data_IF_463546768959
#
_entry.id   IF_463546768959
#
_cell.length_a   1.000
_cell.length_b   1.000
_cell.length_c   1.000
_cell.angle_alpha   90.00
_cell.angle_beta   90.00
_cell.angle_gamma   90.00
#
_symmetry.space_group_name_H-M   'P 1'
#
loop_
_entity.id
_entity.type
_entity.pdbx_description
1 polymer ?
#
# COMPACT_ATOMS: atom_id res chain seq x y z
N UNK A 1 -12.22 -16.90 8.05
CA UNK A 1 -13.31 -16.40 8.63
C UNK A 1 -12.99 -15.47 9.90
N UNK A 2 -13.14 -13.79 9.90
CA UNK A 2 -12.93 -13.32 11.30
C UNK A 2 -13.47 -13.47 12.34
N UNK A 3 -12.73 -13.95 13.55
CA UNK A 3 -13.20 -14.02 14.83
C UNK A 3 -14.34 -12.32 15.46
N UNK A 4 -14.25 -11.93 15.06
CA UNK A 4 -14.77 -10.93 15.41
C UNK A 4 -14.46 -9.25 14.85
N UNK A 5 -14.78 -8.28 15.50
CA UNK A 5 -14.70 -6.73 15.04
C UNK A 5 -14.19 -6.23 16.32
N UNK A 6 -13.28 -5.35 15.97
CA UNK A 6 -12.79 -4.18 17.38
C UNK A 6 -13.11 -2.63 16.53
N UNK A 7 -13.79 -2.31 17.47
CA UNK A 7 -14.41 -1.12 17.12
C UNK A 7 -15.04 0.21 18.26
N UNK A 8 -14.92 1.61 18.91
CA UNK A 8 -15.28 2.16 19.80
C UNK A 8 -16.27 1.29 20.48
N UNK A 9 -17.18 0.91 20.29
CA UNK A 9 -18.34 0.12 20.95
C UNK A 9 -17.24 -1.00 21.98
N UNK A 10 -16.86 -2.10 21.07
CA UNK A 10 -16.11 -2.87 21.62
C UNK A 10 -15.14 -2.59 22.98
N UNK A 11 -13.90 -1.31 22.70
CA UNK A 11 -13.43 -0.22 23.56
C UNK A 11 -14.47 -0.04 24.81
N UNK A 12 -15.18 0.36 24.43
CA UNK A 12 -16.10 1.37 25.28
C UNK A 12 -16.84 0.34 26.40
N UNK A 13 -17.23 -0.82 25.89
CA UNK A 13 -17.64 -2.19 26.72
C UNK A 13 -16.49 -2.78 27.25
N UNK A 14 -15.42 -2.24 27.27
CA UNK A 14 -14.02 -3.58 27.16
C UNK A 14 -13.88 -4.59 27.30
N UNK A 15 -14.49 -4.91 26.09
CA UNK A 15 -14.48 -6.23 24.96
C UNK A 15 -13.57 -6.00 24.50
N UNK A 16 -12.77 -7.74 24.19
CA UNK A 16 -11.72 -7.61 23.14
C UNK A 16 -12.46 -7.30 21.59
N UNK A 17 -13.35 -7.54 21.69
CA UNK A 17 -14.27 -7.50 19.91
C UNK A 17 -15.78 -7.88 20.11
N UNK A 18 -16.76 -7.27 19.50
CA UNK A 18 -17.94 -7.65 19.24
C UNK A 18 -18.16 -8.89 18.05
N UNK A 19 -19.07 -9.87 17.77
CA UNK A 19 -19.22 -10.62 17.11
C UNK A 19 -19.69 -10.14 15.82
N UNK A 20 -20.20 -11.02 15.05
CA UNK A 20 -20.53 -10.37 13.47
C UNK A 20 -21.83 -9.94 14.06
N UNK A 21 -22.66 -10.26 14.74
CA UNK A 21 -24.53 -10.50 14.89
C UNK A 21 -24.60 -8.92 15.65
N UNK A 22 -23.68 -9.20 16.65
CA UNK A 22 -23.60 -8.01 17.52
C UNK A 22 -23.72 -6.31 17.05
N UNK A 23 -22.50 -6.80 15.85
CA UNK A 23 -22.58 -5.53 14.78
C UNK A 23 -23.30 -5.39 14.20
N UNK A 24 -24.25 -5.86 13.59
CA UNK A 24 -25.33 -5.95 12.70
C UNK A 24 -26.41 -5.35 13.73
N UNK A 25 -26.55 -5.99 14.65
CA UNK A 25 -27.64 -5.23 15.45
C UNK A 25 -27.13 -4.05 16.16
N UNK A 26 -26.24 -3.83 16.13
CA UNK A 26 -25.52 -2.21 16.59
C UNK A 26 -25.84 -1.08 15.29
N UNK A 27 -25.68 -1.81 14.31
CA UNK A 27 -26.24 -1.26 13.46
C UNK A 27 -27.60 -0.79 13.26
N UNK A 28 -28.28 -1.62 13.35
CA UNK A 28 -29.84 -1.42 13.36
C UNK A 28 -30.46 -0.45 14.56
N UNK A 29 -29.64 0.12 15.68
CA UNK A 29 -30.14 0.92 16.57
C UNK A 29 -30.43 2.44 15.78
N UNK A 30 -31.42 2.59 16.41
CA UNK A 30 -31.50 4.24 15.79
C UNK A 30 -30.80 5.18 16.70
N UNK A 31 -29.80 4.98 17.61
CA UNK A 31 -28.87 5.90 18.16
C UNK A 31 -27.61 6.19 17.10
N UNK A 32 -27.34 4.81 16.16
CA UNK A 32 -26.52 4.86 15.41
C UNK A 32 -24.85 5.82 15.69
N UNK A 33 -24.14 4.65 17.06
CA UNK A 33 -22.80 5.49 17.12
C UNK A 33 -21.97 4.58 16.47
N UNK A 34 -22.47 4.32 15.08
CA UNK A 34 -21.20 3.71 14.12
C UNK A 34 -21.41 4.53 12.77
N UNK A 35 -20.15 5.07 12.43
CA UNK A 35 -20.06 6.22 11.05
C UNK A 35 -20.54 5.25 9.68
N UNK A 36 -20.46 3.58 9.57
CA UNK A 36 -20.23 3.33 8.38
C UNK A 36 -21.87 2.69 8.34
N UNK A 37 -22.17 2.58 6.95
CA UNK A 37 -23.25 2.61 6.55
C UNK A 37 -23.05 1.11 6.27
N UNK A 38 -24.69 0.11 6.65
CA UNK A 38 -24.64 -1.58 6.43
C UNK A 38 -23.95 -2.30 5.22
N UNK A 39 -24.26 -1.75 4.05
CA UNK A 39 -23.83 -2.03 3.17
C UNK A 39 -22.21 -1.61 2.98
N UNK A 40 -21.53 -0.55 3.56
CA UNK A 40 -20.03 -0.43 3.43
C UNK A 40 -19.37 -1.72 4.62
N UNK A 41 -20.27 -1.52 5.70
CA UNK A 41 -19.50 -2.72 6.63
C UNK A 41 -19.58 -4.15 5.94
N UNK A 42 -20.40 -4.51 5.14
CA UNK A 42 -20.69 -5.93 4.45
C UNK A 42 -19.53 -6.00 3.61
N UNK A 43 -19.06 -5.02 2.84
CA UNK A 43 -18.70 -5.01 1.71
C UNK A 43 -17.26 -4.93 2.20
N UNK A 44 -16.98 -4.21 3.78
CA UNK A 44 -15.12 -4.32 4.38
C UNK A 44 -15.43 -5.75 4.72
N UNK A 45 -16.66 -6.62 4.95
CA UNK A 45 -16.58 -8.04 5.73
C UNK A 45 -15.98 -8.88 4.50
N UNK A 46 -16.83 -8.57 3.62
CA UNK A 46 -16.64 -9.37 2.28
C UNK A 46 -15.01 -9.00 1.45
N UNK A 47 -14.65 -7.89 1.58
CA UNK A 47 -13.46 -8.02 1.30
C UNK A 47 -12.08 -8.22 2.04
N UNK A 48 -12.40 -9.29 2.36
CA UNK A 48 -11.32 -10.81 2.61
C UNK A 48 -10.29 -10.22 1.47
N UNK A 49 -9.19 -10.19 1.86
CA UNK A 49 -7.79 -10.54 1.50
C UNK A 49 -7.47 -11.93 1.90
N UNK A 50 -7.64 -12.63 0.87
CA UNK A 50 -7.13 -14.34 1.13
C UNK A 50 -5.24 -13.74 1.90
N UNK A 51 -5.29 -13.96 3.10
CA UNK A 51 -4.11 -13.55 3.84
C UNK A 51 -3.57 -15.10 3.59
N UNK A 52 -3.04 -15.05 1.93
CA UNK A 52 -2.00 -16.25 2.06
C UNK A 52 -0.83 -15.47 2.63
N UNK A 53 -0.45 -16.14 3.56
CA UNK A 53 0.42 -15.83 4.71
C UNK A 53 1.89 -16.43 3.60
N UNK A 54 1.85 -17.01 2.67
CA UNK A 54 2.94 -16.83 1.70
C UNK A 54 3.01 -16.11 0.46
N UNK A 55 1.76 -15.09 0.28
CA UNK A 55 1.88 -14.14 -0.58
C UNK A 55 3.16 -12.73 -0.13
N UNK A 56 4.48 -13.34 -0.48
CA UNK A 56 5.05 -11.79 -0.64
C UNK A 56 5.04 -11.11 -1.52
N UNK A 57 4.35 -9.53 -1.13
CA UNK A 57 4.58 -8.37 -1.97
C UNK A 57 4.62 -7.08 -2.04
N UNK A 58 5.24 -6.35 -2.77
CA UNK A 58 5.78 -4.93 -2.41
C UNK A 58 5.04 -4.38 -1.03
N UNK A 59 4.14 -4.44 -1.36
CA UNK A 59 3.09 -3.77 -0.06
C UNK A 59 3.57 -4.64 1.38
N UNK A 60 3.83 -6.17 1.31
CA UNK A 60 4.22 -6.55 2.97
C UNK A 60 5.60 -7.07 3.65
N UNK A 61 6.76 -6.73 2.13
CA UNK A 61 7.36 -6.91 2.35
C UNK A 61 8.47 -5.61 2.76
N UNK A 62 7.70 -4.17 2.84
CA UNK A 62 7.83 -2.87 3.51
C UNK A 62 7.05 -2.61 4.96
N UNK A 63 7.89 -1.77 5.34
CA UNK A 63 7.07 -1.42 7.04
C UNK A 63 7.97 -2.24 7.87
N UNK A 64 7.37 -2.29 9.08
CA UNK A 64 8.41 -2.45 10.68
C UNK A 64 7.78 -4.15 10.54
N UNK A 65 8.62 -4.89 10.50
CA UNK A 65 8.74 -5.95 11.19
C UNK A 65 7.94 -6.12 12.63
N UNK A 66 7.89 -5.29 13.42
CA UNK A 66 6.81 -5.60 14.52
C UNK A 66 5.14 -5.67 13.90
N UNK A 67 4.63 -4.56 13.27
CA UNK A 67 3.48 -4.44 12.30
C UNK A 67 3.49 -5.76 11.57
N UNK A 68 4.35 -6.41 10.90
CA UNK A 68 4.01 -7.51 10.23
C UNK A 68 3.31 -9.13 11.06
N UNK A 69 4.70 -8.39 12.33
CA UNK A 69 4.19 -9.91 12.89
C UNK A 69 3.20 -9.56 13.95
N UNK A 70 2.56 -8.76 14.26
CA UNK A 70 1.23 -8.30 14.44
C UNK A 70 0.35 -8.63 13.67
N UNK A 71 0.51 -8.07 12.37
CA UNK A 71 -0.75 -8.47 11.12
C UNK A 71 -1.42 -9.91 11.32
N UNK A 72 0.01 -10.67 11.07
CA UNK A 72 0.29 -12.29 11.29
C UNK A 72 -0.71 -13.13 12.32
N UNK A 73 -0.22 -12.36 13.71
CA UNK A 73 -0.47 -13.20 15.16
C UNK A 73 -2.01 -12.64 15.63
N UNK A 74 -2.11 -10.98 15.40
CA UNK A 74 -2.92 -11.03 16.13
C UNK A 74 -4.03 -10.13 15.52
N UNK A 75 -3.77 -9.09 13.92
CA UNK A 75 -5.06 -8.65 13.49
C UNK A 75 -5.52 -9.92 11.96
N UNK A 76 -4.84 -10.65 11.62
CA UNK A 76 -5.17 -11.36 10.52
C UNK A 76 -6.47 -11.91 11.44
N UNK A 77 -6.74 -11.50 13.07
CA UNK A 77 -8.27 -12.70 13.42
C UNK A 77 -9.44 -11.66 13.47
N UNK A 78 -9.25 -10.10 13.44
CA UNK A 78 -10.44 -9.21 13.70
C UNK A 78 -10.56 -8.37 12.55
N UNK A 79 -11.56 -7.58 12.49
CA UNK A 79 -12.32 -6.74 11.40
C UNK A 79 -12.05 -5.29 12.32
N UNK A 80 -11.15 -4.27 11.74
CA UNK A 80 -11.54 -3.13 12.61
C UNK A 80 -11.76 -1.94 11.28
N UNK A 81 -13.02 -1.97 11.17
CA UNK A 81 -13.99 -1.13 10.16
C UNK A 81 -13.27 0.21 9.55
N UNK A 82 -12.31 1.55 10.65
CA UNK A 82 -12.08 2.37 10.13
C UNK A 82 -10.59 1.65 9.34
N UNK A 83 -10.00 1.25 9.27
CA UNK A 83 -8.50 0.51 8.61
C UNK A 83 -9.07 -0.13 7.68
N UNK A 84 -9.80 -0.77 7.43
CA UNK A 84 -10.84 -1.64 6.70
C UNK A 84 -11.59 -0.67 5.62
N UNK A 85 -12.13 0.29 5.70
CA UNK A 85 -12.45 1.49 5.53
C UNK A 85 -11.79 2.19 4.45
N UNK A 86 -10.62 2.81 4.62
CA UNK A 86 -9.35 3.15 3.76
C UNK A 86 -8.86 2.17 2.82
N UNK A 87 -9.07 1.05 2.96
CA UNK A 87 -8.87 -0.31 2.24
C UNK A 87 -9.62 -0.32 0.99
N UNK A 88 -11.12 -0.58 1.53
CA UNK A 88 -12.43 -0.74 0.84
C UNK A 88 -12.05 0.82 -0.38
N UNK A 89 -12.51 1.56 0.42
CA UNK A 89 -12.44 3.26 -0.60
C UNK A 89 -11.28 2.86 -1.35
N UNK A 90 -9.68 2.50 -1.48
CA UNK A 90 -8.94 2.33 -2.10
C UNK A 90 -9.05 1.97 -3.15
N UNK A 91 -9.59 -0.32 -2.89
CA UNK A 91 -10.07 -0.97 -3.92
C UNK A 91 -11.09 -0.13 -4.95
N UNK A 92 -12.64 0.52 -4.39
CA UNK A 92 -12.85 1.34 -5.17
C UNK A 92 -12.67 2.40 -5.85
N UNK A 93 -11.62 2.72 -5.23
CA UNK A 93 -10.65 3.81 -6.27
C UNK A 93 -10.34 3.55 -7.65
N UNK A 94 -9.78 2.67 -7.03
CA UNK A 94 -8.96 1.43 -8.38
C UNK A 94 -9.61 1.21 -9.31
N UNK A 95 -10.90 0.12 -8.83
CA UNK A 95 -12.00 0.26 -10.28
C UNK A 95 -12.67 1.23 -10.83
N UNK A 96 -12.27 2.54 -10.60
CA UNK A 96 -12.49 3.76 -11.65
C UNK A 96 -11.93 3.70 -12.35
N UNK A 97 -10.68 3.45 -12.28
CA UNK A 97 -9.08 3.85 -13.30
C UNK A 97 -9.10 2.79 -13.80
N UNK A 98 -9.39 1.70 -12.99
CA UNK A 98 -9.66 0.61 -14.08
C UNK A 98 -10.97 0.57 -15.43
N UNK A 99 -11.50 1.17 -15.67
CA UNK A 99 -12.69 2.13 -16.84
C UNK A 99 -11.79 2.69 -17.41
N UNK A 100 -11.25 3.80 -16.88
CA UNK A 100 -10.73 4.48 -17.86
C UNK A 100 -9.83 3.96 -19.01
N UNK A 101 -9.71 5.08 -20.18
CA UNK A 101 -9.20 4.12 -21.72
C UNK A 101 -7.70 4.87 -21.38
N UNK A 102 -6.70 4.27 -22.21
CA UNK A 102 -5.35 4.22 -22.17
C UNK A 102 -5.18 5.25 -22.38
N UNK A 103 -4.30 5.87 -21.81
CA UNK A 103 -3.42 6.95 -22.63
C UNK A 103 -3.08 7.13 -24.16
N UNK A 104 -3.26 8.52 -24.98
CA UNK A 104 -3.09 8.67 -26.32
C UNK A 104 -1.72 8.02 -26.36
N UNK A 105 -1.33 7.23 -27.48
CA UNK A 105 -0.04 6.50 -27.93
C UNK A 105 -0.08 5.54 -26.96
N UNK A 106 -0.51 4.93 -26.33
CA UNK A 106 -0.45 3.75 -25.27
C UNK A 106 -0.68 2.39 -26.50
N UNK A 107 -0.05 1.66 -26.53
CA UNK A 107 -0.40 0.39 -28.26
C UNK A 107 -1.10 -0.41 -26.71
N UNK A 108 -1.10 -0.69 -25.60
CA UNK A 108 -1.33 -1.77 -24.60
C UNK A 108 -1.46 -1.17 -23.00
N UNK A 109 -2.87 -1.00 -22.49
CA UNK A 109 -2.58 -1.33 -21.15
C UNK A 109 -2.90 -2.33 -19.97
N UNK A 110 -2.68 -2.70 -19.03
CA UNK A 110 -2.37 -3.85 -18.45
C UNK A 110 -2.55 -3.23 -17.04
N UNK A 111 -3.81 -3.85 -16.54
CA UNK A 111 -4.39 -3.14 -15.50
C UNK A 111 -4.29 -4.51 -14.24
N UNK A 112 -3.84 -4.00 -12.86
CA UNK A 112 -3.83 -5.03 -12.01
C UNK A 112 -3.71 -6.52 -12.10
N UNK A 113 -2.85 -7.09 -13.14
CA UNK A 113 -2.09 -8.00 -13.56
C UNK A 113 -1.26 -8.36 -12.57
N UNK A 114 -1.22 -9.67 -11.48
CA UNK A 114 -0.22 -9.99 -10.97
C UNK A 114 0.84 -10.82 -11.69
N UNK A 115 1.54 -10.06 -11.80
CA UNK A 115 3.47 -10.51 -11.70
C UNK A 115 3.73 -11.25 -10.37
N UNK A 116 4.28 -12.25 -11.12
CA UNK A 116 5.24 -13.19 -10.05
C UNK A 116 6.82 -13.94 -10.13
N UNK A 117 7.76 -13.89 -9.58
CA UNK A 117 8.80 -14.74 -9.58
C UNK A 117 9.46 -15.29 -8.60
N UNK A 118 10.53 -16.08 -8.94
CA UNK A 118 11.37 -16.65 -7.47
C UNK A 118 12.25 -15.49 -7.04
N UNK A 119 12.70 -15.18 -5.70
CA UNK A 119 13.67 -14.84 -5.24
C UNK A 119 14.58 -15.58 -4.34
N UNK A 120 15.57 -15.39 -4.91
CA UNK A 120 16.96 -16.72 -3.37
C UNK A 120 16.92 -15.72 -2.48
N UNK A 121 16.97 -16.36 -1.05
CA UNK A 121 16.79 -15.60 0.42
C UNK A 121 17.62 -17.07 1.05
N UNK A 122 18.00 -16.63 1.93
CA UNK A 122 18.88 -17.46 2.92
C UNK A 122 17.88 -18.96 3.53
N UNK A 123 16.44 -18.58 3.36
CA UNK A 123 15.52 -18.90 3.86
C UNK A 123 14.89 -20.30 2.53
N UNK A 124 15.86 -19.97 1.68
CA UNK A 124 15.65 -20.46 0.17
C UNK A 124 14.85 -19.85 -1.06
N UNK A 125 14.51 -20.48 -1.66
CA UNK A 125 13.86 -19.66 -3.10
C UNK A 125 12.07 -19.58 -2.29
N UNK A 126 12.12 -18.22 -2.90
CA UNK A 126 10.54 -18.14 -1.97
C UNK A 126 9.89 -17.41 -3.73
N UNK A 127 8.59 -17.17 -3.82
CA UNK A 127 7.35 -16.40 -4.43
C UNK A 127 7.53 -15.37 -3.78
N UNK A 128 7.75 -13.97 -4.71
CA UNK A 128 7.33 -12.76 -4.57
C UNK A 128 6.49 -12.37 -5.44
N UNK A 129 5.41 -11.81 -5.26
CA UNK A 129 4.44 -11.07 -6.25
C UNK A 129 4.21 -9.90 -5.65
N UNK A 130 3.73 -9.03 -6.88
CA UNK A 130 3.02 -7.91 -7.22
C UNK A 130 1.94 -7.78 -7.84
N UNK A 131 0.87 -6.79 -8.02
CA UNK A 131 0.29 -6.40 -8.93
C UNK A 131 0.23 -4.92 -8.79
N UNK A 132 1.27 -4.60 -10.08
CA UNK A 132 0.94 -3.09 -10.23
C UNK A 132 -0.57 -2.59 -10.72
N UNK A 133 -0.68 -1.32 -10.29
CA UNK A 133 -1.99 -0.88 -10.44
C UNK A 133 -2.07 -1.18 -12.21
N UNK A 134 -1.22 -0.06 -12.86
CA UNK A 134 -1.08 -0.02 -14.64
C UNK A 134 0.26 0.21 -14.99
N UNK A 135 0.27 -0.25 -16.17
CA UNK A 135 1.32 -0.82 -16.71
C UNK A 135 0.91 -0.35 -18.26
N UNK A 136 1.63 0.78 -18.91
CA UNK A 136 1.07 1.29 -20.10
C UNK A 136 2.27 0.70 -21.13
N UNK A 137 2.02 -0.13 -22.71
CA UNK A 137 2.97 -0.39 -22.96
C UNK A 137 3.28 0.64 -24.07
N UNK A 138 4.42 1.57 -24.29
CA UNK A 138 4.42 2.36 -25.28
C UNK A 138 4.99 1.55 -26.42
N UNK A 139 5.92 1.38 -26.36
CA UNK A 139 6.70 0.41 -27.40
C UNK A 139 6.86 -1.31 -27.40
N UNK A 140 6.55 -1.64 -28.49
CA UNK A 140 7.11 -3.36 -28.21
C UNK A 140 7.79 -3.65 -29.56
N UNK A 141 9.18 -3.47 -29.56
CA UNK A 141 9.24 -3.34 -30.99
C UNK A 141 10.55 -4.35 -30.86
N UNK A 142 12.27 -4.18 -30.62
CA UNK A 142 13.43 -4.72 -30.56
C UNK A 142 13.60 -4.81 -28.60
N UNK A 143 12.43 -3.87 -28.09
CA UNK A 143 12.27 -3.71 -26.83
C UNK A 143 10.97 -3.80 -26.10
N UNK A 144 10.68 -3.70 -24.89
CA UNK A 144 9.12 -3.31 -24.30
C UNK A 144 9.46 -1.91 -23.90
N UNK A 145 8.89 -0.87 -23.85
CA UNK A 145 8.43 0.43 -23.19
C UNK A 145 8.11 0.83 -22.43
N UNK A 146 7.55 0.95 -21.06
CA UNK A 146 6.77 1.05 -20.53
C UNK A 146 6.55 2.43 -19.25
N UNK A 147 5.45 2.80 -19.34
CA UNK A 147 5.02 3.32 -17.81
C UNK A 147 4.40 2.40 -16.96
N UNK A 148 4.77 2.81 -15.67
CA UNK A 148 4.10 2.12 -14.20
C UNK A 148 3.17 3.08 -13.74
N UNK A 149 1.76 3.07 -13.59
CA UNK A 149 1.42 4.07 -12.86
C UNK A 149 0.67 3.29 -11.86
N UNK A 150 0.97 4.04 -10.11
CA UNK A 150 0.72 3.65 -9.25
C UNK A 150 -0.36 4.64 -8.29
N UNK A 151 -1.44 4.08 -7.58
CA UNK A 151 -2.62 4.96 -7.36
C UNK A 151 -2.38 5.10 -5.69
N UNK A 152 -3.09 6.16 -5.10
CA UNK A 152 -2.81 6.60 -3.53
C UNK A 152 -3.79 6.81 -3.26
N UNK A 153 -5.00 6.26 -3.10
CA UNK A 153 -6.09 6.85 -2.58
C UNK A 153 -5.86 7.52 -0.72
N UNK A 154 -5.34 8.57 -0.38
CA UNK A 154 -5.45 9.68 0.54
C UNK A 154 -6.81 9.80 1.15
N UNK A 155 -6.67 10.54 2.76
CA UNK A 155 -7.48 10.87 3.19
C UNK A 155 -7.88 12.54 2.88
N UNK A 156 -6.67 13.49 3.09
CA UNK A 156 -5.96 14.55 2.38
C UNK A 156 -4.62 14.30 2.05
N UNK A 157 -4.53 15.06 0.96
CA UNK A 157 -3.13 15.14 0.29
C UNK A 157 -2.81 17.22 0.71
N UNK A 158 -1.58 16.95 1.70
CA UNK A 158 -1.36 17.48 2.25
C UNK A 158 -0.92 18.50 1.07
N UNK A 159 -0.91 20.50 1.65
CA UNK A 159 -0.53 21.20 0.54
C UNK A 159 0.86 21.14 0.42
N UNK A 160 1.06 21.12 1.50
CA UNK A 160 3.21 20.75 1.73
C UNK A 160 3.55 19.37 0.75
N UNK A 161 2.70 18.53 0.61
CA UNK A 161 3.49 17.47 -0.28
C UNK A 161 4.23 17.98 -1.41
N UNK A 162 5.63 18.25 -2.09
CA UNK A 162 6.22 18.18 -2.75
C UNK A 162 7.12 16.86 -3.13
N UNK A 163 6.83 15.96 -2.42
CA UNK A 163 7.67 14.33 -2.57
C UNK A 163 6.99 13.57 -2.45
N UNK A 164 6.79 12.12 -3.03
CA UNK A 164 6.04 11.53 -3.23
C UNK A 164 6.27 10.53 -2.01
N UNK A 165 6.05 9.69 -1.13
CA UNK A 165 6.07 8.77 0.35
C UNK A 165 7.30 8.07 -0.15
N UNK A 166 8.31 7.70 0.44
CA UNK A 166 9.71 6.72 0.65
C UNK A 166 8.87 5.48 -0.03
N UNK A 167 8.01 5.11 0.81
CA UNK A 167 7.35 3.57 1.21
C UNK A 167 6.82 3.48 -0.66
N UNK A 168 6.08 4.49 -1.06
CA UNK A 168 5.20 4.02 -2.29
C UNK A 168 6.19 4.55 -3.26
N UNK A 169 7.40 5.16 -3.74
CA UNK A 169 8.77 5.31 -4.17
C UNK A 169 9.34 3.79 -4.03
N UNK A 170 9.45 3.25 -3.52
CA UNK A 170 10.29 1.54 -2.82
C UNK A 170 8.91 0.43 -3.36
N UNK A 171 7.83 0.87 -3.49
CA UNK A 171 6.76 -0.29 -3.98
C UNK A 171 6.66 0.04 -5.39
N UNK A 172 6.78 1.04 -5.89
CA UNK A 172 6.54 1.34 -7.22
C UNK A 172 7.78 1.03 -8.11
N UNK A 173 9.07 0.97 -7.43
CA UNK A 173 10.53 0.19 -8.29
C UNK A 173 10.65 -0.85 -7.95
N UNK A 174 9.75 -1.59 -6.87
CA UNK A 174 9.63 -2.64 -7.14
C UNK A 174 8.56 -3.55 -7.52
N UNK A 175 7.52 -2.81 -8.47
CA UNK A 175 7.10 -3.42 -9.20
C UNK A 175 7.52 -3.33 -11.11
N UNK A 176 8.43 -2.20 -11.07
CA UNK A 176 9.23 -2.02 -12.03
C UNK A 176 10.57 -3.26 -12.22
N UNK A 177 11.01 -3.60 -10.69
CA UNK A 177 11.50 -5.21 -11.33
C UNK A 177 10.77 -6.00 -11.27
N UNK A 178 9.72 -5.94 -10.70
CA UNK A 178 8.83 -7.56 -11.38
C UNK A 178 8.96 -7.32 -12.43
N UNK A 179 8.25 -5.93 -13.22
CA UNK A 179 7.52 -6.07 -14.65
C UNK A 179 8.84 -6.43 -15.83
N UNK A 180 10.12 -6.10 -15.42
CA UNK A 180 11.15 -6.13 -16.40
C UNK A 180 11.76 -7.68 -16.25
N UNK A 181 11.17 -8.72 -15.20
CA UNK A 181 11.53 -9.76 -14.87
C UNK A 181 9.88 -10.49 -15.48
N UNK A 182 9.16 -10.00 -15.24
CA UNK A 182 7.79 -10.80 -16.02
C UNK A 182 7.10 -10.66 -17.21
N UNK A 183 7.28 -9.25 -17.52
CA UNK A 183 6.59 -8.92 -18.87
C UNK A 183 6.81 -9.35 -19.91
N UNK A 184 7.95 -9.60 -20.19
CA UNK A 184 8.18 -10.94 -21.75
C UNK A 184 7.58 -11.82 -21.94
N UNK A 185 7.14 -12.29 -20.86
CA UNK A 185 6.84 -13.46 -20.81
C UNK A 185 5.23 -13.58 -20.84
N UNK A 186 4.56 -12.64 -20.57
CA UNK A 186 2.91 -12.02 -20.42
C UNK A 186 2.61 -11.71 -21.63
N UNK A 187 3.54 -11.65 -22.34
CA UNK A 187 3.43 -10.90 -23.63
C UNK A 187 3.98 -11.78 -24.74
N UNK A 188 3.93 -13.22 -24.22
CA UNK A 188 4.73 -14.28 -25.32
C UNK A 188 5.56 -13.83 -26.24
N UNK A 189 6.83 -12.80 -25.76
CA UNK A 189 7.87 -12.21 -26.21
C UNK A 189 8.98 -12.64 -24.63
N UNK A 190 9.46 -13.76 -24.72
CA UNK A 190 10.61 -14.17 -23.80
C UNK A 190 11.80 -13.39 -24.22
N UNK A 191 12.89 -13.10 -23.02
CA UNK A 191 13.81 -12.27 -23.25
C UNK A 191 13.76 -11.11 -24.17
N UNK A 192 13.12 -10.47 -24.28
CA UNK A 192 13.09 -9.35 -25.13
C UNK A 192 12.94 -8.12 -23.78
N UNK A 193 14.27 -7.23 -23.91
CA UNK A 193 14.07 -6.35 -22.76
C UNK A 193 12.97 -5.52 -22.49
N UNK A 194 12.87 -5.16 -21.01
CA UNK A 194 11.91 -4.28 -20.78
C UNK A 194 12.73 -2.80 -20.05
N UNK A 195 12.46 -1.84 -21.13
CA UNK A 195 13.13 -0.39 -20.53
C UNK A 195 11.36 -0.17 -19.50
N UNK A 196 12.07 0.19 -18.53
CA UNK A 196 10.92 1.24 -17.84
C UNK A 196 10.95 2.65 -18.21
N UNK A 197 10.65 2.98 -18.79
CA UNK A 197 10.78 4.93 -19.03
C UNK A 197 10.21 5.65 -18.62
N UNK A 198 9.01 4.88 -17.55
CA UNK A 198 8.52 6.35 -16.56
C UNK A 198 7.65 5.76 -15.16
N UNK A 199 7.80 6.06 -14.14
CA UNK A 199 7.08 5.68 -13.02
C UNK A 199 6.29 7.17 -12.55
N UNK A 200 5.46 6.91 -12.13
CA UNK A 200 4.08 7.77 -12.03
C UNK A 200 3.47 7.16 -10.26
N UNK A 201 3.34 7.82 -9.65
CA UNK A 201 2.21 7.76 -8.55
C UNK A 201 1.72 9.24 -8.40
N UNK A 202 0.33 8.68 -8.47
CA UNK A 202 -1.14 9.29 -8.71
C UNK A 202 -1.31 9.08 -7.00
N UNK A 203 -1.59 10.39 -6.24
CA UNK A 203 -2.40 10.74 -5.18
C UNK A 203 -3.82 11.58 -5.52
N UNK A 204 -4.62 10.53 -5.14
CA UNK A 204 -5.79 11.73 -5.37
C UNK A 204 -6.98 11.56 -3.92
N UNK A 205 -7.27 12.53 -3.49
CA UNK A 205 -8.42 12.40 -2.41
C UNK A 205 -9.70 13.51 -3.38
N UNK A 206 -11.10 13.58 -2.75
CA UNK A 206 -12.02 13.81 -2.92
C UNK A 206 -12.41 15.31 -3.53
N UNK A 207 -10.72 15.85 -2.93
CA UNK A 207 -10.90 17.51 -3.28
C UNK A 207 -9.41 17.92 -3.99
N UNK A 208 -8.84 16.65 -4.29
CA UNK A 208 -7.25 17.16 -5.42
C UNK A 208 -6.86 16.14 -5.17
N UNK A 209 -5.81 15.97 -6.82
CA UNK A 209 -4.83 15.06 -7.18
C UNK A 209 -3.63 15.85 -6.80
N UNK A 210 -2.68 14.91 -6.66
CA UNK A 210 -1.03 14.83 -6.99
C UNK A 210 -0.81 13.78 -7.76
N UNK A 211 0.66 14.66 -8.44
CA UNK A 211 1.37 13.68 -9.24
C UNK A 211 2.68 13.44 -8.93
N UNK A 212 3.46 12.33 -9.06
CA UNK A 212 4.91 12.54 -8.97
C UNK A 212 5.04 11.91 -10.26
N UNK A 213 6.38 11.89 -11.17
CA UNK A 213 6.66 11.16 -12.00
C UNK A 213 8.37 10.81 -12.33
N UNK A 214 9.10 9.70 -12.88
CA UNK A 214 10.62 10.29 -12.97
C UNK A 214 11.24 10.63 -13.56
N UNK A 215 10.42 11.51 -14.96
CA UNK A 215 10.55 12.04 -15.79
C UNK A 215 11.56 13.55 -15.65
N UNK A 216 11.21 13.69 -14.79
CA UNK A 216 11.79 15.16 -14.08
C UNK A 216 10.66 16.16 -13.22
N UNK A 217 11.07 16.92 -12.43
CA UNK A 217 10.20 17.94 -11.67
C UNK A 217 8.99 18.41 -12.20
N UNK A 218 7.33 17.94 -11.27
CA UNK A 218 6.16 18.43 -11.76
C UNK A 218 6.13 20.03 -11.30
N UNK A 219 4.81 20.96 -11.38
CA UNK A 219 4.09 21.96 -10.51
C UNK A 219 3.08 22.01 -10.12
N UNK A 220 2.83 21.94 -8.96
CA UNK A 220 1.77 21.58 -8.37
C UNK A 220 1.35 22.91 -7.35
N UNK A 221 -0.43 22.54 -7.35
CA UNK A 221 -0.35 24.13 -6.46
C UNK A 221 -0.48 23.67 -5.11
N UNK A 222 0.51 24.54 -4.12
CA UNK A 222 0.15 24.76 -2.70
C UNK A 222 0.01 25.14 -2.09
N UNK A 223 -0.24 25.84 -0.69
CA UNK A 223 -0.59 26.27 0.39
C UNK A 223 0.99 27.40 0.51
N UNK A 224 1.18 28.64 0.82
CA UNK A 224 2.31 29.12 1.29
C UNK A 224 2.32 28.71 2.42
N UNK A 225 3.99 28.32 3.27
CA UNK A 225 3.97 27.88 4.36
C UNK A 225 4.02 29.09 5.49
N UNK A 226 4.09 29.94 4.87
CA UNK A 226 4.55 31.16 6.49
C UNK A 226 3.32 32.52 5.82
N UNK A 227 2.89 33.60 6.90
CA UNK A 227 1.56 33.86 7.14
C UNK A 227 2.20 35.32 6.30
N UNK A 228 1.21 36.04 5.48
CA UNK A 228 0.37 37.04 5.62
C UNK A 228 -1.02 37.55 4.76
N UNK A 229 -1.34 36.46 3.94
CA UNK A 229 -2.72 36.50 3.81
C UNK A 229 -3.55 34.87 3.50
N UNK A 230 -4.40 35.07 4.36
CA UNK A 230 -5.29 33.43 4.36
C UNK A 230 -5.83 33.60 2.49
N UNK A 231 -5.37 32.48 1.77
CA UNK A 231 -5.73 32.05 0.56
C UNK A 231 -5.05 32.26 -0.59
N UNK A 232 -3.58 32.29 0.00
CA UNK A 232 -2.91 32.74 -1.39
C UNK A 232 -2.29 31.24 -1.59
N UNK A 233 -2.06 30.59 -2.97
CA UNK A 233 -1.42 29.60 -2.97
C UNK A 233 -0.69 30.19 -4.03
N UNK A 234 0.58 28.61 -3.93
CA UNK A 234 1.68 29.01 -4.62
C UNK A 234 2.39 28.22 -5.67
N UNK A 235 2.93 28.35 -6.76
CA UNK A 235 3.44 26.83 -6.87
C UNK A 235 4.76 26.55 -6.63
N UNK A 236 4.35 25.03 -6.19
CA UNK A 236 5.57 24.14 -5.66
C UNK A 236 6.11 23.46 -6.75
N UNK A 237 7.23 23.14 -6.45
CA UNK A 237 7.94 22.49 -7.32
C UNK A 237 7.80 20.71 -7.10
N UNK A 238 7.68 19.72 -7.34
CA UNK A 238 7.33 18.01 -6.81
C UNK A 238 8.58 17.85 -7.59
N UNK A 239 9.24 16.85 -6.29
CA UNK A 239 10.52 16.39 -6.70
C UNK A 239 10.06 15.05 -7.67
N UNK A 240 11.34 14.24 -8.71
CA UNK A 240 10.89 13.59 -9.42
C UNK A 240 10.78 12.51 -8.24
N UNK A 241 10.23 11.06 -9.46
CA UNK A 241 10.77 9.89 -8.81
C UNK A 241 11.74 9.47 -8.78
N UNK A 242 12.88 8.94 -8.28
CA UNK A 242 14.00 8.13 -8.84
C UNK A 242 13.52 6.68 -8.55
N UNK A 243 14.03 6.50 -9.99
CA UNK A 243 14.32 5.32 -10.35
C UNK A 243 15.28 4.39 -9.86
N UNK A 244 14.88 3.62 -9.33
CA UNK A 244 16.55 2.90 -8.52
C UNK A 244 17.29 2.07 -9.39
N UNK A 245 18.22 1.46 -9.20
CA UNK A 245 19.18 0.58 -9.87
C UNK A 245 18.40 -1.07 -9.60
N UNK A 246 18.25 -1.99 -10.05
CA UNK A 246 18.02 -3.14 -10.07
C UNK A 246 18.48 -3.64 -9.26
N UNK A 247 19.55 -3.59 -9.08
CA UNK A 247 20.53 -4.39 -7.34
C UNK A 247 19.65 -3.53 -6.12
N UNK A 248 19.86 -2.63 -5.99
CA UNK A 248 19.24 -1.57 -4.92
C UNK A 248 18.12 -2.25 -4.55
N UNK A 249 17.16 -2.62 -6.03
CA UNK A 249 15.93 -3.42 -5.48
C UNK A 249 15.90 -4.70 -4.56
N UNK A 250 16.77 -5.43 -5.62
CA UNK A 250 16.39 -6.58 -5.31
C UNK A 250 17.05 -6.80 -3.80
N UNK A 251 18.06 -6.00 -3.61
CA UNK A 251 18.59 -5.91 -2.43
C UNK A 251 17.26 -5.65 -1.03
N UNK A 252 16.73 -4.89 -1.48
CA UNK A 252 15.54 -4.47 -0.59
C UNK A 252 13.87 -5.49 -0.65
N UNK A 253 14.47 -5.95 -1.53
CA UNK A 253 13.06 -6.98 -1.74
C UNK A 253 13.63 -8.52 -1.14
N UNK A 254 14.75 -8.76 -1.03
CA UNK A 254 15.77 -9.90 -0.58
C UNK A 254 15.37 -9.66 0.84
N UNK A 255 16.14 -8.41 1.74
CA UNK A 255 15.36 -8.04 3.23
C UNK A 255 14.42 -7.89 3.30
N UNK A 256 13.54 -7.62 2.95
CA UNK A 256 11.72 -7.58 3.36
C UNK A 256 11.11 -8.62 3.26
N UNK A 257 11.97 -9.72 2.55
CA UNK A 257 11.44 -10.91 2.29
C UNK A 257 12.00 -11.72 3.46
N UNK A 258 13.04 -11.91 3.86
CA UNK A 258 13.73 -12.37 4.94
C UNK A 258 13.08 -11.86 6.17
N UNK A 259 12.89 -10.54 6.35
CA UNK A 259 12.15 -10.17 7.84
C UNK A 259 11.12 -10.62 7.97
N UNK A 260 9.88 -10.76 6.64
CA UNK A 260 8.54 -11.08 6.68
C UNK A 260 8.67 -12.53 6.87
N UNK A 261 9.43 -13.45 6.41
CA UNK A 261 9.51 -14.80 7.05
C UNK A 261 10.25 -15.29 8.99
N UNK A 262 10.88 -14.27 9.33
CA UNK A 262 11.37 -13.98 10.17
C UNK A 262 10.44 -13.78 11.30
N UNK A 263 9.21 -12.53 10.79
CA UNK A 263 8.90 -12.13 11.80
C UNK A 263 7.42 -13.22 12.11
N UNK A 264 7.06 -14.17 10.55
CA UNK A 264 6.42 -15.05 10.51
C UNK A 264 6.44 -16.53 11.57
N UNK A 265 7.95 -16.48 11.73
CA UNK A 265 8.48 -18.05 12.23
C UNK A 265 8.62 -17.27 13.55
N UNK A 266 8.66 -16.14 14.20
CA UNK A 266 9.39 -15.69 15.57
C UNK A 266 7.66 -15.70 16.11
N UNK A 267 7.85 -16.60 17.78
CA UNK A 267 6.87 -16.80 18.63
C UNK A 267 7.27 -15.77 19.49
N UNK A 268 8.02 -14.78 19.48
CA UNK A 268 8.06 -13.63 20.34
C UNK A 268 7.88 -12.47 19.45
N UNK A 269 7.55 -11.26 19.99
CA UNK A 269 7.15 -10.14 18.63
C UNK A 269 8.56 -9.47 18.81
N UNK A 270 9.26 -9.23 17.49
CA UNK A 270 10.31 -8.19 17.52
C UNK A 270 10.45 -6.97 18.35
N UNK A 271 11.81 -7.07 18.39
CA UNK A 271 12.02 -5.71 19.59
C UNK A 271 11.81 -4.56 18.66
N UNK A 272 11.13 -3.31 19.93
CA UNK A 272 10.71 -2.48 19.46
C UNK A 272 12.16 -1.39 18.64
N UNK A 273 11.78 -0.39 17.80
CA UNK A 273 12.65 0.68 17.48
C UNK A 273 13.42 1.06 18.55
N UNK A 274 15.08 1.27 18.28
CA UNK A 274 16.01 1.56 19.32
C UNK A 274 16.25 2.97 19.18
N UNK A 275 16.66 3.53 20.04
CA UNK A 275 17.79 5.33 19.51
C UNK A 275 16.56 5.91 18.87
N UNK A 276 17.66 6.57 18.01
CA UNK A 276 16.86 7.58 16.93
C UNK A 276 15.36 7.47 16.42
N UNK A 277 15.23 6.42 16.04
CA UNK A 277 13.93 5.72 15.20
C UNK A 277 13.00 5.18 15.95
N UNK A 278 13.40 4.98 17.47
CA UNK A 278 12.33 4.50 18.69
C UNK A 278 10.85 5.71 18.21
N UNK A 279 11.52 7.31 17.82
CA UNK A 279 10.72 8.32 17.38
C UNK A 279 9.13 8.03 16.48
N UNK A 280 9.94 7.26 15.73
CA UNK A 280 8.54 6.57 14.49
C UNK A 280 8.04 5.57 14.73
N UNK A 281 7.74 5.20 16.40
CA UNK A 281 7.25 4.07 16.61
C UNK A 281 6.24 5.26 17.72
N UNK A 282 6.16 6.62 18.06
CA UNK A 282 5.53 7.50 18.32
C UNK A 282 4.46 7.95 17.28
N UNK A 283 4.25 7.56 16.33
CA UNK A 283 3.72 7.96 15.11
C UNK A 283 2.66 6.90 14.75
N UNK A 284 3.47 5.81 15.34
CA UNK A 284 3.09 4.42 14.56
C UNK A 284 1.51 3.97 15.25
N UNK A 285 0.23 3.75 14.26
CA UNK A 285 -1.62 3.76 14.27
C UNK A 285 -0.89 1.70 15.11
N UNK A 286 -0.41 1.37 15.01
CA UNK A 286 0.03 0.07 15.90
C UNK A 286 0.86 0.48 17.30
N UNK A 287 0.99 1.58 17.93
CA UNK A 287 1.49 1.70 19.19
C UNK A 287 1.04 1.24 20.38
N UNK A 288 -0.11 1.75 20.39
CA UNK A 288 -1.02 1.01 21.53
C UNK A 288 -1.04 -0.75 21.77
N UNK A 289 -1.04 -1.64 20.65
CA UNK A 289 -0.98 -2.92 20.77
C UNK A 289 0.53 -2.91 20.66
N UNK A 290 1.23 -2.73 20.38
CA UNK A 290 2.75 -2.86 20.56
C UNK A 290 3.10 -2.71 21.64
N UNK A 291 2.57 -1.59 22.73
CA UNK A 291 3.07 -1.31 24.41
C UNK A 291 2.05 -2.11 25.07
N UNK A 292 1.41 -2.23 24.41
CA UNK A 292 0.31 -3.64 25.48
C UNK A 292 1.05 -4.79 25.63
N UNK A 293 1.41 -5.41 24.85
CA UNK A 293 2.85 -6.56 24.43
C UNK A 293 3.66 -6.26 25.43
N UNK A 294 4.52 -5.08 25.79
CA UNK A 294 5.35 -5.04 26.68
C UNK A 294 4.91 -5.53 28.11
N UNK A 295 4.03 -5.47 28.88
CA UNK A 295 3.34 -5.33 29.70
C UNK A 295 2.53 -6.82 29.97
N UNK A 296 2.70 -7.54 28.88
CA UNK A 296 2.13 -9.07 29.39
C UNK A 296 2.80 -10.37 29.16
N UNK A 297 4.48 -9.94 29.62
CA UNK A 297 5.36 -10.32 30.05
C UNK A 297 5.74 -10.69 31.30
#
# INVERSE_FOLDING_TARGET
MYKGIVCDRSRRENRPYLSRSECFECMQSPLRPCPFHPKMLRMMWEDRPELDVLDLSPTRVQGCARAKWLAVRKFARYLNPYARWHSLRGTLSHSFFEAAPPSPGVLRAIKELRLSTEVETWYGTVRFSGKPDLIEVLEDSDRIRVKITDWKSISDIPHTMCEAKKEHQDQINMYAWLTRRCLPEVLGRPGVPVDVDELEIVYFSMNRVRRFTSKGPLVGRGKQRYPRSSGEYEELELAPIELYPPEVIEGLIIWGVEEAIEARESDSPPEPLSGVEARLCDFCDLQRECVSLRYEK
#
